data_IF_124093710130
#
_entry.id   IF_124093710130
#
_cell.length_a   1.000
_cell.length_b   1.000
_cell.length_c   1.000
_cell.angle_alpha   90.00
_cell.angle_beta   90.00
_cell.angle_gamma   90.00
#
_symmetry.space_group_name_H-M   'P 1'
#
loop_
_entity.id
_entity.type
_entity.pdbx_description
1 polymer ?
#
# COMPACT_ATOMS: atom_id res chain seq x y z
N UNK A 1 4.53 25.94 29.47
CA UNK A 1 4.83 26.45 28.45
C UNK A 1 5.45 26.12 27.58
N UNK A 2 5.46 25.66 26.75
CA UNK A 2 5.40 24.88 25.21
C UNK A 2 6.72 25.38 24.56
N UNK A 3 8.21 24.47 24.98
CA UNK A 3 9.76 24.90 24.75
C UNK A 3 9.90 24.42 23.65
N UNK A 4 9.63 23.38 22.81
CA UNK A 4 10.24 22.75 21.46
C UNK A 4 8.83 22.98 20.99
N UNK A 5 9.54 22.94 19.57
CA UNK A 5 8.86 22.80 18.13
C UNK A 5 9.35 21.30 17.73
N UNK A 6 8.91 20.69 17.03
CA UNK A 6 9.21 19.24 17.08
C UNK A 6 8.48 19.14 15.83
N UNK A 7 9.15 18.27 14.39
CA UNK A 7 8.05 17.76 13.33
C UNK A 7 8.83 16.25 12.78
N UNK A 8 8.36 15.58 12.15
CA UNK A 8 8.97 14.27 10.88
C UNK A 8 9.24 14.50 9.93
N UNK A 9 10.00 13.92 9.34
CA UNK A 9 10.29 14.21 7.74
C UNK A 9 10.60 12.06 7.19
N UNK A 10 9.85 12.24 6.86
CA UNK A 10 9.81 11.02 6.15
C UNK A 10 10.30 11.12 4.53
N UNK A 11 11.23 10.39 4.15
CA UNK A 11 12.21 10.30 2.82
C UNK A 11 11.90 8.68 2.04
N UNK A 12 11.79 8.94 0.85
CA UNK A 12 11.58 8.36 0.17
C UNK A 12 12.85 8.26 -1.40
N UNK A 13 13.51 8.28 -1.60
CA UNK A 13 14.52 8.38 -2.99
C UNK A 13 14.88 9.89 -2.69
N UNK A 14 13.91 10.68 -3.62
CA UNK A 14 14.13 12.40 -3.99
C UNK A 14 12.08 13.28 -3.44
N UNK A 15 11.65 11.62 -2.46
CA UNK A 15 10.65 12.60 -2.27
C UNK A 15 10.51 12.49 -0.94
N UNK A 16 9.96 13.80 -0.64
CA UNK A 16 10.34 13.90 0.44
C UNK A 16 8.35 14.62 1.04
N UNK A 17 8.42 14.12 2.45
CA UNK A 17 6.76 14.23 2.87
C UNK A 17 6.75 15.20 4.12
N UNK A 18 6.78 16.17 5.14
CA UNK A 18 7.02 16.57 6.62
C UNK A 18 5.68 16.07 7.18
N UNK A 19 5.48 16.12 8.35
CA UNK A 19 4.25 16.22 9.52
C UNK A 19 4.09 17.67 9.75
N UNK A 20 3.01 18.07 10.27
CA UNK A 20 2.47 19.16 10.89
C UNK A 20 3.17 19.60 12.33
N UNK A 21 4.12 20.88 12.47
CA UNK A 21 5.17 20.93 13.05
C UNK A 21 4.27 21.06 14.65
N UNK A 22 4.55 20.23 15.77
CA UNK A 22 3.89 20.09 16.96
C UNK A 22 4.50 21.15 18.30
N UNK A 23 4.24 21.94 18.89
CA UNK A 23 4.78 22.76 20.21
C UNK A 23 4.85 21.66 21.63
N UNK A 24 5.57 21.37 22.16
CA UNK A 24 5.84 20.61 23.49
C UNK A 24 6.45 21.18 24.71
N UNK A 25 5.87 21.05 25.65
CA UNK A 25 6.49 21.55 26.63
C UNK A 25 7.54 20.32 26.85
N UNK A 26 8.54 20.86 28.56
CA UNK A 26 9.65 19.50 28.89
C UNK A 26 8.65 18.24 29.75
N UNK A 27 7.48 18.39 29.80
CA UNK A 27 6.88 17.48 30.94
C UNK A 27 5.86 16.50 30.02
N UNK A 28 5.35 16.84 28.55
CA UNK A 28 5.41 15.82 27.94
C UNK A 28 5.86 14.38 27.54
N UNK A 29 5.21 13.40 27.54
CA UNK A 29 5.63 12.04 27.68
C UNK A 29 5.60 11.62 26.27
N UNK A 30 4.79 12.17 25.33
CA UNK A 30 4.62 11.49 24.24
C UNK A 30 4.10 12.83 23.20
N UNK A 31 3.99 12.65 21.66
CA UNK A 31 3.56 13.40 20.77
C UNK A 31 3.17 12.83 19.43
N UNK A 32 1.85 13.26 19.38
CA UNK A 32 0.76 12.59 18.51
C UNK A 32 0.94 13.39 17.33
N UNK A 33 0.90 12.50 16.29
CA UNK A 33 0.90 13.18 14.60
C UNK A 33 -0.13 12.70 14.09
N UNK A 34 -0.81 13.28 13.73
CA UNK A 34 -2.47 12.69 13.01
C UNK A 34 -2.13 12.81 11.76
N UNK A 35 -0.96 13.51 10.98
CA UNK A 35 -0.49 13.08 10.10
C UNK A 35 -0.71 11.60 9.08
N UNK A 36 -1.57 11.47 7.76
CA UNK A 36 -1.09 10.38 7.15
C UNK A 36 0.32 10.73 6.09
N UNK A 37 1.29 10.30 6.16
CA UNK A 37 2.20 10.53 4.97
C UNK A 37 1.87 9.09 3.94
N UNK A 38 1.59 9.72 2.93
CA UNK A 38 1.63 8.88 1.61
C UNK A 38 2.60 8.80 0.41
N UNK A 39 3.49 7.91 -0.22
CA UNK A 39 3.77 7.72 -1.12
C UNK A 39 3.60 7.12 -2.34
N UNK A 40 3.54 7.02 -3.77
CA UNK A 40 3.51 6.39 -4.58
C UNK A 40 3.67 6.35 -5.82
N UNK A 41 3.95 5.14 -6.23
CA UNK A 41 4.33 4.88 -6.98
C UNK A 41 5.93 4.11 -6.93
N UNK A 42 5.98 4.04 -5.76
CA UNK A 42 7.83 3.30 -5.25
C UNK A 42 7.48 2.00 -5.06
N UNK A 43 8.69 1.57 -5.17
CA UNK A 43 9.26 0.20 -6.08
C UNK A 43 9.67 -0.50 -4.94
N UNK A 44 9.48 -1.68 -5.11
CA UNK A 44 9.10 -2.81 -4.06
C UNK A 44 10.65 -3.03 -2.88
N UNK A 45 11.52 -2.12 -3.49
CA UNK A 45 12.81 -2.27 -2.87
C UNK A 45 13.24 -0.83 -2.16
N UNK A 46 12.18 -0.23 -1.77
CA UNK A 46 12.38 1.08 -1.24
C UNK A 46 12.77 0.84 0.35
N UNK A 47 13.88 2.56 0.44
CA UNK A 47 13.93 2.12 2.33
C UNK A 47 12.99 3.84 2.74
N UNK A 48 12.10 3.85 3.24
CA UNK A 48 11.72 4.59 3.88
C UNK A 48 12.50 5.06 4.86
N UNK A 49 13.27 6.87 5.09
CA UNK A 49 13.91 7.26 6.13
C UNK A 49 13.06 8.12 6.97
N UNK A 50 12.75 7.98 8.07
CA UNK A 50 11.89 8.88 9.17
C UNK A 50 13.22 9.44 10.13
N UNK A 51 12.58 11.01 9.96
CA UNK A 51 13.68 11.87 10.77
C UNK A 51 12.98 12.82 11.73
N UNK A 52 13.30 13.01 12.98
CA UNK A 52 12.91 13.64 13.77
C UNK A 52 13.46 14.78 13.90
N UNK A 53 12.92 16.00 13.96
CA UNK A 53 13.41 17.10 13.83
C UNK A 53 13.04 18.29 15.19
N UNK A 54 13.78 18.67 16.15
CA UNK A 54 13.26 19.52 17.14
C UNK A 54 13.91 20.67 17.03
N UNK A 55 13.79 21.87 17.69
CA UNK A 55 14.17 23.02 18.02
C UNK A 55 13.69 23.68 19.37
N UNK A 56 14.30 23.81 20.46
CA UNK A 56 14.42 24.94 21.30
C UNK A 56 13.93 26.39 21.42
N UNK A 57 12.80 26.94 21.14
CA UNK A 57 12.20 27.66 21.08
C UNK A 57 13.20 28.96 21.93
N UNK A 58 13.37 28.71 23.46
CA UNK A 58 14.82 29.68 23.68
C UNK A 58 15.32 29.82 23.31
N UNK A 59 16.14 29.29 22.30
CA UNK A 59 17.55 29.31 21.65
C UNK A 59 16.91 30.58 20.06
N UNK A 60 15.58 30.39 19.37
CA UNK A 60 14.62 31.14 18.52
C UNK A 60 14.98 32.60 18.90
N UNK A 61 15.76 33.37 18.22
CA UNK A 61 15.68 34.73 18.34
C UNK A 61 15.10 35.07 17.97
N UNK A 62 13.81 35.83 19.09
CA UNK A 62 12.48 36.59 18.36
C UNK A 62 11.30 36.21 18.50
N UNK A 63 10.78 36.27 19.64
CA UNK A 63 9.00 36.81 19.41
C UNK A 63 8.24 35.65 19.21
N UNK A 64 6.81 35.03 20.19
CA UNK A 64 5.49 34.68 19.75
C UNK A 64 5.34 33.30 19.02
N UNK A 65 4.39 32.65 19.34
CA UNK A 65 4.76 30.82 18.73
C UNK A 65 3.54 31.27 16.86
N UNK A 66 2.93 32.32 17.35
CA UNK A 66 2.28 32.26 15.97
C UNK A 66 3.65 32.43 14.66
N UNK A 67 4.01 33.93 15.18
CA UNK A 67 5.10 34.35 14.23
C UNK A 67 6.14 33.01 13.68
N UNK A 68 6.64 32.00 15.09
CA UNK A 68 7.94 31.35 14.87
C UNK A 68 6.81 30.08 13.80
N UNK A 69 5.89 30.06 13.88
CA UNK A 69 4.93 28.43 13.00
C UNK A 69 5.36 29.53 11.43
N UNK A 70 4.66 30.59 11.53
CA UNK A 70 4.80 31.18 9.95
C UNK A 70 5.96 31.17 9.58
N UNK A 71 6.97 32.19 10.15
CA UNK A 71 8.92 31.48 9.33
C UNK A 71 9.20 30.45 9.45
N UNK A 72 8.95 29.40 9.68
CA UNK A 72 9.26 27.74 9.72
C UNK A 72 7.91 27.16 9.01
N UNK A 73 7.20 27.94 8.28
CA UNK A 73 5.82 27.08 7.78
C UNK A 73 6.86 26.54 6.26
N UNK A 74 7.48 26.63 5.99
CA UNK A 74 8.33 26.73 4.65
C UNK A 74 8.34 25.53 4.51
N UNK A 75 8.63 24.66 5.37
CA UNK A 75 8.72 23.21 5.53
C UNK A 75 7.24 22.67 5.13
N UNK A 76 6.32 23.06 5.64
CA UNK A 76 4.58 22.42 6.38
C UNK A 76 3.59 23.04 5.70
N UNK A 77 4.24 22.97 4.24
CA UNK A 77 2.83 23.43 3.45
C UNK A 77 2.18 22.05 3.00
N UNK A 78 1.04 21.89 3.71
CA UNK A 78 -0.26 20.87 3.43
C UNK A 78 -1.02 21.73 2.65
N UNK A 79 -1.57 21.43 1.20
CA UNK A 79 -2.41 21.73 0.70
C UNK A 79 -2.73 22.57 -0.77
N UNK A 80 -1.53 22.13 -1.53
CA UNK A 80 -1.15 22.83 -2.77
C UNK A 80 -0.78 21.85 -3.73
N UNK A 81 -1.05 21.32 -5.32
CA UNK A 81 -0.58 20.05 -5.97
C UNK A 81 0.74 20.06 -6.15
N UNK A 82 1.48 19.00 -5.58
CA UNK A 82 2.54 18.49 -5.34
C UNK A 82 3.48 19.43 -6.34
N UNK A 83 4.45 20.37 -5.48
CA UNK A 83 5.57 20.49 -6.18
C UNK A 83 6.59 19.69 -6.12
N UNK A 84 6.91 18.28 -6.66
CA UNK A 84 8.15 17.53 -6.63
C UNK A 84 9.54 18.03 -7.23
N UNK A 85 9.72 18.37 -5.65
CA UNK A 85 11.08 18.65 -5.50
C UNK A 85 11.89 17.77 -6.53
N UNK A 86 12.36 17.58 -7.53
CA UNK A 86 13.81 16.73 -7.90
C UNK A 86 15.16 16.91 -7.63
N UNK A 87 15.50 17.07 -6.64
CA UNK A 87 16.99 17.62 -6.28
C UNK A 87 18.12 16.91 -7.74
N UNK A 88 18.14 18.08 -7.89
CA UNK A 88 19.25 18.10 -9.14
C UNK A 88 20.38 17.67 -8.73
N UNK A 89 21.23 16.81 -8.42
CA UNK A 89 22.84 16.77 -8.62
C UNK A 89 23.50 17.31 -9.83
N UNK A 90 23.43 18.80 -9.31
CA UNK A 90 24.67 19.29 -10.11
C UNK A 90 25.79 20.00 -9.06
N UNK A 91 26.94 19.27 -9.65
CA UNK A 91 27.74 19.63 -8.70
C UNK A 91 28.71 20.63 -9.60
N UNK A 92 28.57 21.86 -9.43
CA UNK A 92 29.22 23.09 -10.22
C UNK A 92 29.50 24.10 -8.91
N UNK A 93 30.65 24.66 -8.28
CA UNK A 93 30.81 25.01 -7.30
C UNK A 93 30.64 26.47 -8.67
N UNK A 94 30.04 27.12 -7.49
CA UNK A 94 29.89 28.94 -7.21
C UNK A 94 29.40 29.52 -5.99
N UNK A 95 30.57 29.54 -5.29
CA UNK A 95 30.33 30.71 -3.98
C UNK A 95 29.40 31.96 -4.12
N UNK A 96 28.19 31.64 -3.91
CA UNK A 96 27.31 33.07 -3.91
C UNK A 96 27.05 32.69 -2.20
N UNK A 97 27.29 33.65 -1.68
CA UNK A 97 26.93 33.86 -0.03
C UNK A 97 25.70 34.11 0.05
N UNK A 98 24.37 33.27 0.08
CA UNK A 98 22.87 33.59 0.61
C UNK A 98 22.86 33.52 1.76
N UNK A 99 22.30 34.73 2.40
CA UNK A 99 22.06 34.70 3.62
C UNK A 99 20.88 34.16 3.66
N UNK A 100 20.66 32.81 3.54
CA UNK A 100 19.79 31.47 3.84
C UNK A 100 19.33 31.48 4.99
N UNK A 101 18.58 31.64 6.22
CA UNK A 101 17.89 31.88 6.93
C UNK A 101 19.00 29.88 7.88
N UNK A 102 19.62 29.64 7.98
CA UNK A 102 19.99 28.50 8.34
C UNK A 102 19.08 27.80 9.60
N UNK A 103 18.22 26.50 9.07
CA UNK A 103 17.53 26.12 9.78
C UNK A 103 18.33 25.60 11.09
N UNK A 104 17.57 26.15 12.44
CA UNK A 104 17.64 26.13 13.67
C UNK A 104 17.16 24.67 14.22
N UNK A 105 16.70 24.22 13.60
CA UNK A 105 16.16 22.32 13.96
C UNK A 105 17.51 21.79 13.53
N UNK A 106 17.45 21.01 14.58
CA UNK A 106 18.54 19.48 14.78
C UNK A 106 17.60 18.73 14.83
N UNK A 107 17.99 17.57 13.81
CA UNK A 107 17.80 15.93 13.89
C UNK A 107 18.11 15.66 15.35
N UNK A 108 16.90 14.66 16.28
CA UNK A 108 17.17 14.11 17.18
C UNK A 108 16.91 12.75 16.85
N UNK A 109 16.04 12.56 16.08
CA UNK A 109 16.10 10.63 16.01
C UNK A 109 16.18 10.03 14.58
N UNK A 110 16.33 8.94 14.45
CA UNK A 110 16.22 8.50 13.13
C UNK A 110 15.14 6.76 13.42
N UNK A 111 14.37 6.40 12.16
CA UNK A 111 13.84 4.86 11.74
C UNK A 111 13.42 4.77 10.09
N UNK A 112 14.31 3.35 10.14
CA UNK A 112 14.13 3.35 8.77
C UNK A 112 13.13 1.91 8.62
N UNK A 113 12.25 2.31 7.66
CA UNK A 113 11.60 1.42 6.96
C UNK A 113 11.43 0.92 5.82
N UNK A 114 11.17 -0.53 5.05
CA UNK A 114 11.37 -1.28 4.28
C UNK A 114 10.33 -2.50 4.07
N UNK A 115 9.85 -2.91 3.24
CA UNK A 115 9.59 -3.76 2.99
C UNK A 115 8.39 -4.62 3.77
N UNK A 116 9.53 -5.19 4.57
CA UNK A 116 9.40 -6.20 6.50
C UNK A 116 8.85 -5.88 6.99
N UNK A 117 8.83 -4.05 6.92
CA UNK A 117 8.24 -3.02 7.88
C UNK A 117 6.77 -3.41 8.43
N UNK A 118 6.20 -4.06 6.79
CA UNK A 118 4.65 -3.72 7.39
C UNK A 118 3.86 -4.25 8.41
N UNK A 119 2.98 -3.85 8.85
CA UNK A 119 2.42 -3.79 9.78
C UNK A 119 0.79 -3.81 9.34
N UNK A 120 -0.36 -4.68 9.88
CA UNK A 120 -1.76 -4.00 9.75
C UNK A 120 -2.06 -3.00 11.36
N UNK A 121 -1.58 -3.52 12.35
CA UNK A 121 -1.75 -2.82 13.81
C UNK A 121 -0.56 -1.91 13.83
N UNK A 122 -1.08 -0.91 14.61
CA UNK A 122 -0.16 0.06 14.65
C UNK A 122 1.20 -0.59 16.06
N UNK A 123 2.27 -0.70 15.72
CA UNK A 123 3.86 -1.51 16.46
C UNK A 123 4.91 -0.03 17.08
N UNK A 124 5.29 -0.37 17.97
CA UNK A 124 5.92 0.09 19.06
C UNK A 124 7.33 -0.11 18.46
N UNK A 125 7.95 0.46 17.73
CA UNK A 125 9.40 0.89 17.01
C UNK A 125 10.48 1.34 17.98
N UNK A 126 11.96 1.04 17.58
CA UNK A 126 12.90 2.15 18.16
C UNK A 126 13.54 3.40 17.47
N UNK A 127 13.52 3.98 18.08
CA UNK A 127 14.04 4.96 17.16
C UNK A 127 15.55 5.06 17.60
N UNK A 128 16.82 5.31 16.46
CA UNK A 128 18.21 5.63 16.58
C UNK A 128 17.68 7.29 17.06
N UNK A 129 18.23 7.20 18.52
CA UNK A 129 18.56 8.51 19.04
C UNK A 129 20.11 9.15 18.65
N UNK A 130 19.69 10.43 17.89
CA UNK A 130 21.06 11.48 17.61
C UNK A 130 20.82 11.87 18.79
N UNK A 131 22.40 12.05 19.00
CA UNK A 131 23.53 13.33 20.48
C UNK A 131 23.85 14.25 19.58
N UNK A 132 22.97 15.20 19.60
CA UNK A 132 23.52 16.65 18.74
C UNK A 132 24.23 17.45 19.96
N UNK A 133 25.33 18.17 19.58
CA UNK A 133 26.35 18.70 20.51
C UNK A 133 25.75 19.94 20.72
N UNK A 134 24.43 20.27 20.55
CA UNK A 134 23.80 21.68 21.21
C UNK A 134 22.91 20.81 22.52
N UNK A 135 23.35 21.49 23.91
CA UNK A 135 23.10 21.48 25.14
C UNK A 135 21.58 21.71 25.28
N UNK A 136 21.05 22.29 24.81
CA UNK A 136 19.53 22.90 24.36
C UNK A 136 18.53 21.98 23.88
N UNK A 137 18.86 20.57 23.32
CA UNK A 137 17.78 19.73 23.37
C UNK A 137 18.20 18.60 24.49
N UNK A 138 19.14 18.55 24.75
CA UNK A 138 19.49 17.27 25.95
C UNK A 138 18.32 17.39 26.49
N UNK A 139 17.59 18.06 26.98
CA UNK A 139 15.92 18.25 27.60
C UNK A 139 14.60 17.64 27.23
N UNK A 140 14.49 17.27 25.40
CA UNK A 140 13.27 16.91 25.08
C UNK A 140 13.45 15.82 25.78
N UNK A 141 11.67 15.21 26.19
CA UNK A 141 11.20 13.89 26.97
C UNK A 141 11.43 13.20 26.09
N UNK A 142 11.39 12.82 24.75
CA UNK A 142 11.60 12.04 23.74
C UNK A 142 12.45 10.60 24.07
N UNK A 143 11.17 9.43 24.61
CA UNK A 143 11.94 7.95 24.07
C UNK A 143 12.63 7.61 23.28
N UNK A 144 13.22 6.87 23.26
CA UNK A 144 13.62 6.22 22.28
C UNK A 144 12.89 5.28 21.44
N UNK A 145 11.72 5.50 21.81
CA UNK A 145 10.46 4.50 21.11
C UNK A 145 9.33 5.12 20.16
N UNK A 146 8.66 5.07 18.96
CA UNK A 146 7.16 5.56 18.40
C UNK A 146 6.40 4.36 18.25
N UNK A 147 5.49 4.55 17.83
CA UNK A 147 4.16 4.03 17.38
C UNK A 147 4.09 3.97 16.28
N UNK A 148 3.58 3.23 15.38
CA UNK A 148 3.19 3.43 14.36
C UNK A 148 2.34 2.42 13.16
N UNK A 149 1.89 2.72 12.23
CA UNK A 149 1.08 1.50 11.69
C UNK A 149 1.56 2.26 10.35
N UNK A 150 2.50 1.33 9.55
CA UNK A 150 3.30 0.76 8.33
C UNK A 150 2.87 0.42 7.19
N UNK A 151 2.01 0.49 6.21
CA UNK A 151 0.82 -0.29 5.23
C UNK A 151 1.63 0.20 3.45
N UNK A 152 1.57 -1.12 2.83
CA UNK A 152 1.76 -0.69 1.74
C UNK A 152 0.75 -1.41 0.95
N UNK A 153 0.58 -0.79 -0.35
CA UNK A 153 -0.48 -1.08 -1.19
C UNK A 153 0.10 -1.79 -2.56
N UNK A 154 0.37 -2.83 -3.35
CA UNK A 154 0.78 -3.12 -4.41
C UNK A 154 0.27 -2.36 -5.73
N UNK A 155 -0.11 -1.90 -6.27
CA UNK A 155 -1.00 -1.61 -7.24
C UNK A 155 -1.32 -2.74 -8.46
N UNK A 156 -0.87 -3.72 -8.28
CA UNK A 156 -1.24 -5.26 -9.10
C UNK A 156 -2.26 -5.49 -8.33
N UNK A 157 -2.63 -4.89 -7.46
CA UNK A 157 -3.85 -5.56 -6.62
C UNK A 157 -5.01 -4.11 -6.10
N UNK A 158 -4.84 -3.21 -6.72
CA UNK A 158 -5.55 -2.51 -6.94
C UNK A 158 -6.70 -2.19 -8.28
N UNK A 159 -7.85 -1.98 -8.05
CA UNK A 159 -8.62 -2.02 -9.04
C UNK A 159 -8.30 -0.71 -10.69
N UNK A 160 -7.12 0.36 -9.79
CA UNK A 160 -7.21 1.06 -11.08
C UNK A 160 -5.83 0.63 -11.90
N UNK A 161 -5.28 -0.94 -11.75
CA UNK A 161 -4.17 -1.41 -12.20
C UNK A 161 -4.84 -2.78 -12.49
N UNK A 162 -5.78 -2.63 -13.66
CA UNK A 162 -5.73 -3.78 -14.40
C UNK A 162 -5.59 -4.05 -15.59
N UNK A 163 -5.17 -5.13 -16.18
CA UNK A 163 -4.82 -5.22 -17.75
C UNK A 163 -6.39 -6.04 -18.11
N UNK A 164 -6.39 -5.97 -19.09
CA UNK A 164 -8.21 -5.87 -19.98
C UNK A 164 -7.66 -6.83 -21.22
N UNK A 165 -8.56 -7.64 -22.14
CA UNK A 165 -8.19 -7.87 -22.93
C UNK A 165 -9.81 -8.98 -23.22
N UNK A 166 -9.23 -9.57 -24.56
CA UNK A 166 -10.36 -10.81 -24.60
C UNK A 166 -9.12 -11.93 -25.25
N UNK A 167 -9.49 -12.95 -24.58
CA UNK A 167 -8.59 -14.42 -25.01
C UNK A 167 -10.19 -15.66 -24.92
N UNK A 168 -9.76 -16.34 -26.22
CA UNK A 168 -11.03 -17.68 -26.14
C UNK A 168 -10.22 -19.01 -25.04
N UNK A 169 -11.31 -19.18 -24.64
CA UNK A 169 -10.66 -20.68 -23.64
C UNK A 169 -12.03 -21.57 -23.98
N UNK A 170 -11.66 -22.82 -23.99
CA UNK A 170 -12.95 -23.86 -24.76
C UNK A 170 -13.43 -23.27 -25.93
N UNK A 171 -13.26 -22.60 -26.91
CA UNK A 171 -13.91 -22.17 -27.57
C UNK A 171 -15.04 -21.03 -27.61
N UNK A 172 -14.74 -20.66 -26.39
CA UNK A 172 -15.57 -19.44 -25.85
C UNK A 172 -15.17 -18.34 -25.74
N UNK A 173 -15.19 -17.30 -26.37
CA UNK A 173 -14.51 -15.96 -25.87
C UNK A 173 -15.16 -15.14 -24.75
N UNK A 174 -13.86 -14.60 -24.21
CA UNK A 174 -14.22 -14.20 -22.60
C UNK A 174 -13.78 -12.38 -22.78
N UNK A 175 -14.59 -12.02 -22.03
CA UNK A 175 -13.45 -10.40 -21.76
C UNK A 175 -12.78 -10.87 -20.03
N UNK A 176 -11.76 -10.93 -20.37
CA UNK A 176 -10.76 -10.65 -19.53
C UNK A 176 -9.98 -10.09 -18.79
N UNK A 177 -9.90 -10.10 -17.01
CA UNK A 177 -9.56 -8.82 -16.49
C UNK A 177 -8.37 -9.71 -15.62
N UNK A 178 -7.10 -9.67 -16.01
CA UNK A 178 -5.77 -9.60 -14.86
C UNK A 178 -5.27 -8.18 -13.94
N UNK A 179 -5.71 -9.15 -12.30
CA UNK A 179 -5.69 -8.30 -11.39
C UNK A 179 -5.74 -9.39 -9.74
N UNK A 180 -4.77 -8.58 -9.03
CA UNK A 180 -4.68 -8.76 -7.63
C UNK A 180 -4.29 -10.23 -7.61
N UNK A 181 -3.36 -11.29 -8.01
CA UNK A 181 -3.70 -12.36 -8.39
C UNK A 181 -4.54 -13.27 -8.90
N UNK A 182 -5.52 -12.83 -9.90
CA UNK A 182 -5.90 -13.66 -10.52
C UNK A 182 -6.49 -12.97 -12.05
N UNK A 183 -6.59 -14.14 -12.78
CA UNK A 183 -6.82 -13.58 -14.56
C UNK A 183 -8.69 -14.03 -14.27
N UNK A 184 -9.51 -13.13 -14.32
CA UNK A 184 -10.91 -13.70 -14.39
C UNK A 184 -11.44 -13.48 -16.07
N UNK A 185 -12.24 -14.20 -16.12
CA UNK A 185 -13.11 -14.20 -17.24
C UNK A 185 -14.56 -14.24 -17.67
N UNK A 186 -15.39 -13.36 -18.21
CA UNK A 186 -16.33 -13.35 -18.23
C UNK A 186 -17.01 -13.76 -19.54
N UNK A 187 -17.54 -14.51 -19.70
CA UNK A 187 -18.22 -14.98 -21.23
C UNK A 187 -18.96 -13.42 -22.46
N UNK A 188 -18.30 -13.46 -23.47
CA UNK A 188 -19.23 -12.27 -24.45
C UNK A 188 -20.32 -13.01 -24.59
N UNK A 189 -21.57 -12.82 -24.15
CA UNK A 189 -22.69 -13.15 -24.51
C UNK A 189 -23.30 -11.83 -25.08
N UNK A 190 -24.02 -12.45 -27.00
CA UNK A 190 -24.45 -11.44 -27.12
C UNK A 190 -25.90 -11.23 -26.83
N UNK A 191 -26.67 -11.86 -25.97
CA UNK A 191 -28.07 -11.66 -25.17
C UNK A 191 -27.48 -11.52 -23.86
N UNK A 192 -28.43 -10.65 -22.89
CA UNK A 192 -28.27 -10.61 -21.49
C UNK A 192 -29.33 -12.21 -21.18
N UNK A 193 -28.70 -13.11 -20.73
CA UNK A 193 -28.78 -14.58 -20.52
C UNK A 193 -28.44 -14.20 -19.25
N UNK A 194 -29.53 -14.73 -17.68
CA UNK A 194 -28.77 -14.69 -16.03
C UNK A 194 -27.61 -15.79 -16.48
N UNK A 195 -27.26 -16.62 -16.78
CA UNK A 195 -26.23 -17.78 -17.37
C UNK A 195 -25.30 -17.78 -18.12
N UNK A 196 -24.39 -16.52 -17.62
CA UNK A 196 -23.14 -15.96 -17.92
C UNK A 196 -22.22 -17.04 -18.15
N UNK A 197 -21.06 -17.48 -18.59
CA UNK A 197 -19.95 -18.28 -17.74
C UNK A 197 -18.79 -17.72 -17.34
N UNK A 198 -18.46 -18.10 -16.31
CA UNK A 198 -16.94 -17.32 -15.65
C UNK A 198 -16.42 -18.09 -15.48
N UNK A 199 -15.42 -17.99 -15.68
CA UNK A 199 -13.84 -18.31 -14.94
C UNK A 199 -12.95 -17.65 -13.92
N UNK A 200 -12.52 -18.29 -12.86
CA UNK A 200 -11.12 -17.62 -12.18
C UNK A 200 -9.92 -18.38 -11.68
N UNK A 201 -8.82 -17.85 -12.51
CA UNK A 201 -7.66 -18.83 -12.44
C UNK A 201 -6.88 -17.93 -11.67
N UNK A 202 -6.18 -18.39 -10.48
CA UNK A 202 -5.14 -17.96 -9.06
C UNK A 202 -3.85 -17.73 -10.24
N UNK A 203 -3.53 -16.12 -10.19
CA UNK A 203 -1.52 -16.09 -10.62
C UNK A 203 -0.68 -16.52 -9.11
N UNK A 204 0.37 -16.96 -9.35
CA UNK A 204 1.12 -17.25 -8.25
C UNK A 204 2.69 -16.60 -8.48
N UNK A 205 3.66 -17.08 -7.38
CA UNK A 205 4.89 -16.78 -8.24
C UNK A 205 5.07 -18.14 -8.27
N UNK A 206 4.53 -19.50 -8.41
CA UNK A 206 4.76 -20.60 -9.03
C UNK A 206 4.12 -20.86 -10.48
N UNK A 207 3.38 -20.13 -11.34
CA UNK A 207 2.66 -20.01 -12.06
C UNK A 207 3.45 -20.18 -13.21
N UNK A 208 3.24 -21.14 -14.13
CA UNK A 208 3.96 -21.28 -15.52
C UNK A 208 3.05 -20.93 -16.69
N UNK A 209 4.23 -20.03 -17.35
CA UNK A 209 3.16 -19.30 -18.75
C UNK A 209 4.24 -20.68 -19.97
N UNK A 210 3.23 -21.16 -20.92
CA UNK A 210 3.99 -21.69 -22.06
C UNK A 210 3.71 -21.06 -23.02
N UNK A 211 4.47 -20.81 -23.61
CA UNK A 211 3.28 -20.56 -25.62
C UNK A 211 3.49 -21.81 -25.82
N UNK A 212 2.46 -21.87 -26.93
CA UNK A 212 2.31 -22.71 -28.17
C UNK A 212 3.07 -22.67 -29.29
N UNK A 213 2.95 -23.54 -30.22
CA UNK A 213 3.55 -23.54 -31.42
C UNK A 213 2.86 -22.93 -32.39
N UNK A 214 1.53 -22.71 -32.27
CA UNK A 214 0.34 -22.32 -33.03
C UNK A 214 0.73 -20.88 -33.35
N UNK A 215 1.45 -19.91 -32.51
CA UNK A 215 1.47 -18.75 -32.25
C UNK A 215 0.52 -17.30 -31.85
N UNK A 216 -0.86 -18.41 -31.44
CA UNK A 216 -2.24 -17.88 -31.23
C UNK A 216 -2.35 -18.33 -29.95
N UNK A 217 -1.84 -19.17 -29.24
CA UNK A 217 -1.89 -19.98 -27.97
C UNK A 217 -1.11 -19.88 -27.30
N UNK A 218 -1.50 -19.73 -25.59
CA UNK A 218 -0.84 -20.24 -24.32
C UNK A 218 -1.75 -21.03 -23.37
N UNK A 219 -0.70 -21.63 -22.43
CA UNK A 219 -0.95 -21.89 -21.04
C UNK A 219 -0.93 -22.02 -20.21
N UNK A 220 -1.37 -21.87 -19.47
CA UNK A 220 -0.92 -21.45 -17.58
C UNK A 220 -1.36 -22.53 -16.93
N UNK A 221 -0.22 -23.08 -16.15
CA UNK A 221 -0.14 -23.84 -15.21
C UNK A 221 0.34 -23.18 -13.73
N UNK A 222 -0.47 -24.17 -13.21
CA UNK A 222 -0.39 -23.59 -11.49
C UNK A 222 -0.02 -24.99 -10.95
N UNK A 223 1.03 -25.50 -9.93
CA UNK A 223 1.32 -26.48 -9.44
C UNK A 223 -0.32 -27.07 -8.57
N UNK A 224 -0.49 -27.96 -8.57
CA UNK A 224 -1.69 -28.43 -7.42
C UNK A 224 -3.11 -27.89 -8.51
N UNK A 225 -2.84 -27.82 -9.98
CA UNK A 225 -4.03 -27.14 -10.82
C UNK A 225 -3.60 -27.31 -12.34
N UNK A 226 -5.07 -27.96 -13.42
CA UNK A 226 -5.05 -28.36 -14.04
C UNK A 226 -4.41 -27.21 -14.89
N UNK A 227 -3.41 -27.73 -16.17
CA UNK A 227 -2.81 -27.05 -17.45
C UNK A 227 -4.50 -26.36 -17.69
N UNK A 228 -4.55 -25.07 -18.05
CA UNK A 228 -5.68 -24.23 -18.83
C UNK A 228 -4.80 -23.90 -20.23
N UNK A 229 -5.65 -23.91 -21.38
CA UNK A 229 -5.17 -23.49 -22.65
C UNK A 229 -5.48 -22.72 -22.90
N UNK A 230 -5.33 -21.26 -23.78
CA UNK A 230 -6.04 -20.25 -24.08
C UNK A 230 -5.86 -19.98 -25.18
N UNK A 231 -6.43 -19.29 -26.76
CA UNK A 231 -5.90 -19.02 -27.27
C UNK A 231 -6.55 -17.17 -27.99
N UNK A 232 -5.70 -17.06 -28.85
CA UNK A 232 -6.24 -15.01 -28.79
C UNK A 232 -6.10 -14.71 -30.41
N UNK A 233 -6.30 -13.49 -30.71
CA UNK A 233 -6.84 -13.71 -32.47
C UNK A 233 -5.71 -13.09 -33.48
N UNK A 234 -4.84 -12.98 -32.80
CA UNK A 234 -3.47 -12.33 -33.62
C UNK A 234 -2.24 -12.56 -32.12
N UNK A 235 -0.72 -12.15 -33.03
CA UNK A 235 0.37 -12.82 -32.50
C UNK A 235 0.68 -10.80 -31.73
N UNK A 236 -0.26 -10.30 -31.97
CA UNK A 236 0.06 -9.16 -30.98
C UNK A 236 -0.29 -9.16 -29.76
N UNK A 237 -1.46 -9.82 -29.76
CA UNK A 237 -2.73 -9.98 -28.59
C UNK A 237 -1.80 -10.86 -28.15
N UNK A 238 -0.93 -12.48 -28.75
CA UNK A 238 -0.54 -13.12 -27.65
C UNK A 238 0.30 -12.81 -27.31
N UNK A 239 1.28 -11.86 -27.49
CA UNK A 239 2.63 -11.33 -26.96
C UNK A 239 2.17 -9.95 -25.44
N UNK A 240 1.24 -9.55 -25.81
CA UNK A 240 0.94 -8.32 -24.52
C UNK A 240 0.15 -9.28 -23.57
N UNK A 241 -0.17 -10.43 -23.29
CA UNK A 241 -0.92 -10.99 -22.83
C UNK A 241 0.05 -12.21 -22.03
N UNK A 242 1.06 -12.81 -22.48
CA UNK A 242 2.37 -13.07 -22.21
C UNK A 242 3.03 -12.20 -21.11
N UNK A 243 3.53 -10.91 -22.09
CA UNK A 243 4.23 -9.69 -20.79
C UNK A 243 3.25 -9.18 -20.10
N UNK A 244 2.28 -9.48 -20.03
CA UNK A 244 0.94 -9.02 -18.72
C UNK A 244 0.93 -10.17 -17.52
N UNK A 245 1.32 -11.32 -17.95
CA UNK A 245 0.90 -12.26 -17.22
C UNK A 245 2.33 -12.18 -16.58
N UNK A 246 3.65 -12.28 -16.96
CA UNK A 246 4.73 -12.36 -16.69
C UNK A 246 5.44 -11.06 -15.49
N UNK A 247 4.74 -9.97 -16.23
CA UNK A 247 4.85 -8.64 -14.95
C UNK A 247 4.16 -9.62 -14.34
N UNK A 248 3.06 -9.65 -14.03
CA UNK A 248 1.88 -10.08 -12.67
C UNK A 248 2.61 -10.76 -11.83
N UNK A 249 3.11 -11.88 -12.31
CA UNK A 249 4.20 -12.67 -11.45
C UNK A 249 5.38 -11.89 -10.91
N UNK A 250 5.86 -11.38 -11.72
CA UNK A 250 7.20 -10.44 -10.89
C UNK A 250 6.75 -9.64 -9.84
N UNK A 251 5.40 -9.20 -10.44
CA UNK A 251 4.85 -8.13 -9.08
C UNK A 251 4.46 -9.33 -8.15
N UNK A 252 3.90 -9.88 -8.13
CA UNK A 252 3.48 -10.83 -7.22
C UNK A 252 4.26 -11.04 -6.12
N UNK A 253 5.62 -11.82 -7.10
CA UNK A 253 6.85 -12.15 -6.43
C UNK A 253 7.51 -10.86 -5.48
N UNK A 254 7.77 -10.03 -5.99
CA UNK A 254 8.42 -8.48 -5.44
C UNK A 254 7.32 -7.60 -4.29
N UNK A 255 6.13 -8.34 -4.08
CA UNK A 255 5.05 -8.05 -2.66
C UNK A 255 5.21 -8.71 -2.13
N UNK A 256 5.60 -10.34 -2.01
CA UNK A 256 5.26 -11.95 -0.93
C UNK A 256 4.70 -11.32 0.18
N UNK A 257 5.85 -11.11 0.61
CA UNK A 257 5.78 -10.78 2.29
C UNK A 257 4.75 -9.75 2.69
N UNK A 258 4.16 -8.53 1.84
CA UNK A 258 3.19 -7.68 2.39
C UNK A 258 1.95 -8.10 1.68
N UNK A 259 1.74 -9.19 0.26
CA UNK A 259 0.42 -10.36 0.29
C UNK A 259 0.05 -10.60 0.92
N UNK A 260 0.32 -11.69 1.89
CA UNK A 260 -0.22 -12.59 2.88
C UNK A 260 -1.10 -11.03 4.30
N UNK A 261 -0.73 -10.09 4.47
CA UNK A 261 -1.78 -9.34 4.75
C UNK A 261 -3.09 -8.63 4.08
N UNK A 262 -2.97 -8.70 2.94
CA UNK A 262 -3.71 -8.37 1.79
C UNK A 262 -4.67 -9.31 1.35
N UNK A 263 -4.13 -10.79 1.40
CA UNK A 263 -4.99 -11.77 0.71
C UNK A 263 -6.55 -11.99 2.16
N UNK A 264 -5.96 -11.72 3.15
CA UNK A 264 -7.18 -11.18 4.37
C UNK A 264 -8.07 -10.55 3.87
N UNK A 265 -7.72 -9.08 3.07
CA UNK A 265 -8.75 -8.05 2.70
C UNK A 265 -9.71 -8.37 1.63
N UNK A 266 -9.21 -9.44 0.52
CA UNK A 266 -9.79 -9.85 -0.54
C UNK A 266 -11.22 -10.87 -0.20
N UNK A 267 -11.00 -11.88 0.78
CA UNK A 267 -11.89 -12.92 1.01
C UNK A 267 -13.41 -12.02 0.99
N UNK A 268 -13.20 -10.89 1.45
CA UNK A 268 -14.70 -10.22 2.06
C UNK A 268 -15.32 -9.56 0.77
N UNK A 269 -14.51 -9.39 -0.47
CA UNK A 269 -15.03 -8.75 -1.58
C UNK A 269 -15.50 -9.52 -2.83
N UNK A 270 -14.70 -10.97 -2.73
CA UNK A 270 -15.43 -11.78 -4.06
C UNK A 270 -15.90 -12.50 -2.75
N UNK A 271 -17.26 -12.81 -3.00
CA UNK A 271 -18.03 -14.09 -2.27
C UNK A 271 -18.50 -14.40 -3.80
N UNK A 272 -17.86 -15.44 -4.41
CA UNK A 272 -18.94 -16.23 -5.61
C UNK A 272 -19.80 -16.67 -4.93
N UNK A 273 -21.27 -16.25 -5.36
CA UNK A 273 -22.20 -16.58 -5.58
C UNK A 273 -21.96 -18.08 -5.02
N UNK A 274 -22.71 -18.83 -4.05
CA UNK A 274 -22.49 -19.99 -3.80
C UNK A 274 -23.40 -20.87 -5.13
N UNK A 275 -23.28 -21.89 -5.83
CA UNK A 275 -23.51 -22.55 -6.05
C UNK A 275 -24.46 -23.76 -5.39
N UNK A 276 -25.82 -23.35 -4.79
CA UNK A 276 -26.87 -23.67 -4.17
C UNK A 276 -27.09 -25.28 -4.81
N UNK A 277 -25.96 -25.53 -4.31
CA UNK A 277 -26.48 -27.58 -4.05
C UNK A 277 -27.55 -27.85 -3.41
N UNK A 278 -28.69 -28.87 -3.94
CA UNK A 278 -29.97 -29.19 -3.51
C UNK A 278 -29.60 -30.22 -2.43
N UNK A 279 -30.36 -30.48 -1.38
CA UNK A 279 -30.89 -31.76 -0.80
C UNK A 279 -30.86 -31.09 0.58
N UNK A 280 -31.57 -31.29 1.74
CA UNK A 280 -32.19 -32.40 2.32
C UNK A 280 -33.86 -32.46 2.76
N UNK A 281 -35.21 -33.18 2.07
CA UNK A 281 -36.25 -32.91 2.52
C UNK A 281 -35.76 -34.14 3.55
N UNK A 282 -36.15 -33.59 5.17
CA UNK A 282 -36.54 -34.37 6.07
C UNK A 282 -37.66 -33.67 6.87
N UNK A 283 -39.15 -33.93 6.08
CA UNK A 283 -40.15 -33.47 7.16
C UNK A 283 -40.41 -34.58 8.20
N UNK A 284 -39.94 -34.03 9.41
CA UNK A 284 -40.87 -34.80 10.76
C UNK A 284 -41.87 -34.63 10.69
N UNK A 285 -42.96 -35.84 10.94
CA UNK A 285 -44.00 -36.03 11.33
C UNK A 285 -44.51 -35.38 12.63
N UNK A 286 -45.78 -34.34 12.67
CA UNK A 286 -46.14 -34.14 14.05
C UNK A 286 -46.78 -34.94 15.09
N UNK A 287 -46.25 -35.18 16.13
CA UNK A 287 -47.04 -35.88 17.48
C UNK A 287 -48.06 -34.60 17.69
N UNK A 288 -49.61 -35.18 17.76
CA UNK A 288 -50.12 -34.40 18.49
C UNK A 288 -50.63 -35.11 19.96
N UNK A 289 -50.22 -34.50 20.76
CA UNK A 289 -50.77 -34.91 22.25
C UNK A 289 -52.08 -35.26 22.72
N UNK A 290 -52.75 -36.00 22.78
CA UNK A 290 -53.62 -36.36 23.44
C UNK A 290 -54.03 -35.88 25.25
N UNK A 291 -54.89 -34.99 25.12
CA UNK A 291 -55.71 -34.58 26.45
C UNK A 291 -57.22 -34.63 26.95
N UNK A 292 -57.43 -35.98 27.57
CA UNK A 292 -58.64 -36.02 27.75
C UNK A 292 -59.33 -34.78 28.93
N UNK A 293 -60.48 -34.79 28.46
CA UNK A 293 -61.56 -35.38 29.23
C UNK A 293 -62.99 -34.80 29.30
N UNK A 294 -63.87 -35.86 29.21
CA UNK A 294 -65.19 -36.42 29.39
C UNK A 294 -66.02 -35.09 30.27
N UNK A 295 -67.09 -34.20 30.11
CA UNK A 295 -68.52 -35.11 30.47
C UNK A 295 -69.82 -34.22 29.34
#
# INVERSE_FOLDING_TARGET
>A
QKKFAVFCLARIGCEIIDTQMKFIDKQSTDILFTDKLTFENVPHDFQLDLEIYALNKSLAVSTDAKDFAERYSYFSTHGSPKVKRKVQQNETSHQKTSNQPQSKFVLIARATYNKESVNRMAKVRTLVMERPQEKAIMQLPIEDSFISRFLIQPLCYTPSAKFTGIIEFNRIRYSCILNGGFLHGEEIVRNNSSNQRTFSIPITTETIILSRNDYLSFSIFNRGFNQEDFSVQDLFTLNIWIRALQQHIVDIRAWAQTTEHLSSIRRYSYQPLATSTSSVNLTRKPTSRTQTRSL
#
